data_IF_052658621734
#
_entry.id   IF_052658621734
#
_cell.length_a   1.000
_cell.length_b   1.000
_cell.length_c   1.000
_cell.angle_alpha   90.00
_cell.angle_beta   90.00
_cell.angle_gamma   90.00
#
_symmetry.space_group_name_H-M   'P 1'
#
loop_
_entity.id
_entity.type
_entity.pdbx_description
1 polymer ?
#
# COMPACT_ATOMS: atom_id res chain seq x y z
N UNK A 1 10.41 -17.91 1.68
CA UNK A 1 12.42 -17.70 2.17
C UNK A 1 13.05 -16.79 1.04
N UNK A 2 14.47 -16.75 1.21
CA UNK A 2 15.19 -16.55 0.45
C UNK A 2 16.94 -16.29 0.77
N UNK A 3 17.62 -16.31 -0.05
CA UNK A 3 18.90 -16.21 0.49
C UNK A 3 19.78 -15.18 -0.57
N UNK A 4 20.86 -14.79 0.18
CA UNK A 4 21.65 -13.78 -0.20
C UNK A 4 22.12 -13.64 -1.97
N UNK A 5 22.12 -15.41 -2.40
CA UNK A 5 22.88 -16.04 -4.12
C UNK A 5 21.96 -16.04 -4.79
N UNK A 6 20.67 -16.04 -4.30
CA UNK A 6 19.23 -16.60 -5.05
C UNK A 6 18.31 -15.73 -4.66
N UNK A 7 18.23 -14.77 -4.14
CA UNK A 7 17.05 -13.77 -3.51
C UNK A 7 16.17 -14.31 -2.82
N UNK A 8 14.82 -13.57 -2.84
CA UNK A 8 13.37 -14.19 -2.58
C UNK A 8 12.20 -12.84 -2.83
N UNK A 9 11.37 -13.14 -2.45
CA UNK A 9 9.87 -12.96 -2.61
C UNK A 9 9.60 -12.33 -1.25
N UNK A 10 9.47 -10.97 -0.85
CA UNK A 10 9.67 -9.65 0.23
C UNK A 10 8.10 -10.09 0.90
N UNK A 11 7.06 -10.81 0.23
CA UNK A 11 5.78 -10.80 0.73
C UNK A 11 5.84 -12.24 1.92
N UNK A 12 6.77 -13.28 1.27
CA UNK A 12 6.92 -14.49 1.71
C UNK A 12 7.60 -14.40 3.20
N UNK A 13 8.82 -13.19 3.28
CA UNK A 13 9.61 -13.00 4.41
C UNK A 13 8.82 -12.38 5.72
N UNK A 14 7.37 -11.66 5.39
CA UNK A 14 6.75 -10.82 5.89
C UNK A 14 5.71 -11.89 6.71
N UNK A 15 4.83 -12.76 5.81
CA UNK A 15 4.55 -13.61 6.18
C UNK A 15 4.97 -14.60 7.39
N UNK A 16 6.54 -15.19 7.17
CA UNK A 16 7.21 -15.54 7.74
C UNK A 16 6.97 -14.89 9.76
N UNK A 17 6.82 -13.39 9.45
CA UNK A 17 6.43 -12.57 10.54
C UNK A 17 5.24 -12.46 11.27
N UNK A 18 4.48 -13.20 10.80
CA UNK A 18 3.26 -13.69 11.36
C UNK A 18 3.39 -14.55 12.71
N UNK A 19 4.61 -15.57 12.22
CA UNK A 19 4.33 -16.43 12.99
C UNK A 19 6.01 -16.11 14.19
N UNK A 20 6.84 -15.33 13.81
CA UNK A 20 8.09 -14.64 14.32
C UNK A 20 8.50 -13.55 14.70
N UNK A 21 9.16 -13.07 15.80
CA UNK A 21 9.12 -11.70 16.14
C UNK A 21 10.54 -11.04 15.00
N UNK A 22 10.38 -10.02 15.13
CA UNK A 22 11.59 -9.50 14.39
C UNK A 22 12.49 -8.21 14.97
N UNK A 23 14.05 -8.57 15.26
CA UNK A 23 15.31 -8.27 15.78
C UNK A 23 15.07 -7.02 15.46
N UNK A 24 15.40 -5.99 16.47
CA UNK A 24 16.39 -4.83 16.05
C UNK A 24 17.54 -4.43 15.21
N UNK A 25 18.06 -3.74 14.27
CA UNK A 25 19.10 -3.67 13.71
C UNK A 25 20.57 -3.51 14.26
N UNK A 26 20.29 -2.78 15.68
CA UNK A 26 21.21 -3.22 16.30
C UNK A 26 21.35 -4.52 17.27
N UNK A 27 20.50 -4.77 17.48
CA UNK A 27 20.95 -6.51 18.19
C UNK A 27 21.39 -7.38 16.94
N UNK A 28 20.91 -7.54 15.84
CA UNK A 28 20.90 -8.16 14.97
C UNK A 28 21.30 -7.27 13.38
N UNK A 29 22.56 -7.08 13.78
CA UNK A 29 23.05 -6.32 12.37
C UNK A 29 23.48 -7.06 10.93
N UNK A 30 22.68 -6.72 9.68
CA UNK A 30 23.05 -6.59 8.51
C UNK A 30 24.87 -7.23 8.22
N UNK A 31 25.36 -8.67 7.94
CA UNK A 31 26.01 -8.74 7.28
C UNK A 31 26.45 -9.03 6.27
N UNK A 32 25.63 -9.07 5.16
CA UNK A 32 25.61 -9.70 3.61
C UNK A 32 26.19 -10.56 3.56
N UNK A 33 25.68 -12.02 3.85
CA UNK A 33 26.10 -13.08 3.75
C UNK A 33 24.73 -13.98 4.68
N UNK A 34 24.44 -14.97 3.74
CA UNK A 34 24.06 -16.05 4.40
C UNK A 34 24.58 -17.14 5.61
N UNK A 35 24.65 -16.85 6.72
CA UNK A 35 25.46 -17.82 8.05
C UNK A 35 25.12 -19.42 8.16
N UNK A 36 23.85 -19.69 7.49
CA UNK A 36 23.76 -20.96 7.53
C UNK A 36 23.09 -21.35 8.80
N UNK A 37 23.49 -20.58 10.06
CA UNK A 37 22.43 -21.05 10.84
C UNK A 37 21.74 -19.53 11.25
N UNK A 38 20.59 -19.60 12.22
CA UNK A 38 19.74 -18.67 12.32
C UNK A 38 19.43 -18.84 14.27
N UNK A 39 20.54 -17.59 14.77
CA UNK A 39 20.79 -17.39 15.62
C UNK A 39 20.39 -15.82 16.32
N UNK A 40 18.97 -16.25 16.62
CA UNK A 40 18.38 -14.83 17.21
C UNK A 40 18.35 -15.12 18.70
N UNK A 41 19.40 -15.61 19.30
CA UNK A 41 19.58 -15.76 20.98
C UNK A 41 20.62 -14.04 21.31
N UNK A 42 19.44 -13.33 22.40
CA UNK A 42 19.84 -11.92 22.60
C UNK A 42 19.19 -10.81 21.75
N UNK A 43 18.59 -11.38 21.32
CA UNK A 43 17.86 -10.24 20.07
C UNK A 43 17.07 -9.06 20.86
N UNK A 44 16.93 -8.49 20.40
CA UNK A 44 15.90 -7.65 21.08
C UNK A 44 14.84 -7.12 20.06
N UNK A 45 13.40 -7.23 20.19
CA UNK A 45 12.23 -7.47 19.88
C UNK A 45 12.21 -6.25 18.91
N UNK A 46 12.03 -5.94 17.66
CA UNK A 46 11.82 -4.30 17.06
C UNK A 46 10.17 -4.66 16.66
N UNK A 47 9.94 -5.59 16.12
CA UNK A 47 8.26 -6.18 16.14
C UNK A 47 8.17 -7.40 16.90
N UNK A 48 7.37 -7.44 17.93
CA UNK A 48 6.86 -8.55 18.56
C UNK A 48 6.08 -9.64 17.57
N UNK A 49 6.37 -11.36 17.80
CA UNK A 49 5.63 -11.75 17.41
C UNK A 49 3.88 -11.84 17.91
N UNK A 50 3.41 -11.91 16.25
CA UNK A 50 2.04 -12.00 16.15
C UNK A 50 1.15 -10.56 15.85
N UNK A 51 2.25 -9.14 16.03
CA UNK A 51 2.09 -8.09 15.63
C UNK A 51 1.55 -7.55 14.34
N UNK A 52 2.45 -8.53 13.25
CA UNK A 52 1.89 -8.78 12.20
C UNK A 52 0.77 -9.67 11.99
N UNK A 53 -0.17 -9.52 11.37
CA UNK A 53 -1.54 -9.86 11.22
C UNK A 53 -2.24 -11.55 9.90
N UNK A 54 -0.91 -10.22 9.04
CA UNK A 54 -1.40 -11.07 7.53
C UNK A 54 -0.78 -9.92 6.73
N UNK A 55 -0.35 -10.37 5.26
CA UNK A 55 -0.21 -9.61 4.40
C UNK A 55 -1.00 -9.51 3.36
N UNK A 56 -1.09 -8.21 2.68
CA UNK A 56 -2.50 -7.78 1.45
C UNK A 56 -1.41 -7.85 0.32
N UNK A 57 -1.60 -8.75 -0.77
CA UNK A 57 -1.26 -8.43 -1.78
C UNK A 57 -2.30 -7.45 -2.46
N UNK A 58 -1.39 -6.53 -3.11
CA UNK A 58 -2.60 -5.29 -4.62
C UNK A 58 -2.55 -6.24 -6.01
N UNK A 59 -3.60 -6.37 -6.19
CA UNK A 59 -4.31 -6.42 -7.41
C UNK A 59 -4.41 -5.53 -8.64
N UNK A 60 -3.39 -5.43 -9.23
CA UNK A 60 -4.07 -4.34 -10.54
C UNK A 60 -4.37 -5.00 -11.97
N UNK A 61 -4.90 -3.78 -12.77
CA UNK A 61 -6.22 -4.47 -13.89
C UNK A 61 -4.31 -3.94 -15.03
N UNK A 62 -4.42 -4.78 -15.74
CA UNK A 62 -3.34 -4.31 -17.55
C UNK A 62 -4.00 -3.41 -17.76
N UNK A 63 -3.75 -2.72 -18.23
CA UNK A 63 -3.82 -1.36 -19.29
C UNK A 63 -4.60 -0.35 -18.65
N UNK A 64 -4.34 -0.55 -17.01
CA UNK A 64 -5.64 0.72 -16.46
C UNK A 64 -4.94 1.47 -15.21
N UNK A 65 -3.65 1.99 -15.50
CA UNK A 65 -2.60 2.98 -15.17
C UNK A 65 -3.43 3.95 -14.29
N UNK A 66 -4.95 4.55 -14.74
CA UNK A 66 -5.21 5.65 -14.29
C UNK A 66 -6.05 4.88 -13.16
N UNK A 67 -6.82 3.93 -12.74
CA UNK A 67 -7.63 2.73 -11.80
C UNK A 67 -6.15 1.99 -10.83
N UNK A 68 -5.06 2.28 -11.53
CA UNK A 68 -4.10 1.16 -10.82
C UNK A 68 -3.16 2.84 -9.66
N UNK A 69 -2.73 3.34 -10.27
CA UNK A 69 -2.56 4.80 -9.73
C UNK A 69 -3.34 4.94 -8.32
N UNK A 70 -4.59 5.31 -8.85
CA UNK A 70 -5.64 5.84 -7.69
C UNK A 70 -5.74 5.05 -6.44
N UNK A 71 -5.53 3.30 -7.00
CA UNK A 71 -5.57 2.37 -5.59
C UNK A 71 -3.98 2.55 -5.19
N UNK A 72 -2.88 2.97 -5.53
CA UNK A 72 -1.84 2.57 -5.23
C UNK A 72 -1.46 3.75 -4.41
N UNK A 73 -2.09 5.26 -5.25
CA UNK A 73 -2.26 6.36 -3.75
C UNK A 73 -2.88 6.36 -2.29
N UNK A 74 -4.06 5.53 -2.61
CA UNK A 74 -4.67 5.50 -1.74
C UNK A 74 -3.97 4.25 -0.54
N UNK A 75 -3.26 3.60 -0.62
CA UNK A 75 -2.71 2.92 0.21
C UNK A 75 -1.74 3.64 0.33
N UNK A 76 -0.77 4.29 0.05
CA UNK A 76 0.59 5.06 0.52
C UNK A 76 -0.38 6.37 1.34
N UNK A 77 -1.47 7.02 1.27
CA UNK A 77 -2.26 7.43 2.20
C UNK A 77 -2.01 6.96 3.61
N UNK A 78 -1.67 5.70 3.64
CA UNK A 78 -2.60 5.05 5.27
C UNK A 78 -0.87 4.51 5.37
N UNK A 79 0.17 4.16 4.17
CA UNK A 79 1.40 3.26 4.74
C UNK A 79 2.21 3.30 3.77
N UNK A 80 3.51 2.82 3.40
CA UNK A 80 4.24 2.48 2.90
C UNK A 80 3.85 1.41 1.93
N UNK A 81 3.89 0.88 1.29
CA UNK A 81 3.79 -0.27 -0.08
C UNK A 81 5.16 -0.88 -0.99
N UNK A 82 5.04 -1.68 -0.04
CA UNK A 82 6.37 -2.85 -0.99
C UNK A 82 6.03 -2.73 -2.48
N UNK A 83 6.77 -2.56 -3.57
CA UNK A 83 6.40 -2.32 -4.32
C UNK A 83 7.83 -3.61 -5.49
N UNK A 84 7.69 -4.26 -6.26
CA UNK A 84 8.49 -4.99 -7.14
C UNK A 84 8.67 -4.46 -8.59
N UNK A 85 10.04 -3.50 -9.16
CA UNK A 85 10.10 -3.09 -10.38
C UNK A 85 11.08 -3.34 -11.00
N UNK A 86 11.35 -3.44 -12.17
CA UNK A 86 12.64 -4.15 -13.36
C UNK A 86 13.35 -2.35 -12.91
N UNK A 87 14.32 -3.10 -12.64
CA UNK A 87 15.84 -1.64 -12.97
C UNK A 87 16.76 -1.98 -14.14
N UNK A 88 16.89 -0.89 -14.96
CA UNK A 88 17.52 -0.51 -15.77
C UNK A 88 18.83 -0.45 -15.12
N UNK A 89 19.82 0.01 -16.33
CA UNK A 89 21.19 0.85 -16.23
C UNK A 89 21.01 2.44 -16.13
N UNK A 90 20.33 3.39 -16.51
CA UNK A 90 19.25 4.34 -16.16
C UNK A 90 18.90 4.88 -14.94
N UNK A 91 18.33 3.13 -14.06
CA UNK A 91 17.84 3.44 -12.94
C UNK A 91 19.12 3.33 -11.65
N UNK A 92 19.94 2.60 -12.57
CA UNK A 92 21.41 2.05 -11.56
C UNK A 92 21.86 4.21 -11.20
N UNK A 93 22.19 4.54 -12.69
CA UNK A 93 23.06 5.87 -12.55
C UNK A 93 22.04 7.14 -12.01
N UNK A 94 21.03 7.13 -11.75
CA UNK A 94 19.92 7.91 -11.26
C UNK A 94 20.81 8.94 -9.82
N UNK A 95 20.09 10.14 -10.35
CA UNK A 95 21.10 10.88 -9.25
C UNK A 95 20.07 11.89 -8.74
N UNK A 96 19.06 12.69 -9.09
CA UNK A 96 18.10 13.53 -9.19
C UNK A 96 17.19 13.78 -9.94
N UNK A 97 16.03 14.28 -9.53
CA UNK A 97 14.69 14.43 -10.53
C UNK A 97 13.71 13.44 -10.73
N UNK A 98 12.63 13.74 -11.38
CA UNK A 98 11.97 12.33 -11.85
C UNK A 98 12.39 11.52 -13.27
N UNK A 99 12.40 10.76 -12.42
CA UNK A 99 12.88 9.66 -13.54
C UNK A 99 11.80 8.83 -14.35
N UNK A 100 11.97 9.04 -15.57
CA UNK A 100 11.24 8.64 -17.03
C UNK A 100 11.19 7.38 -17.11
N UNK A 101 12.26 6.37 -16.76
CA UNK A 101 13.03 5.13 -17.50
C UNK A 101 13.97 5.68 -18.45
N UNK A 102 14.71 4.81 -19.16
CA UNK A 102 13.72 3.64 -19.72
C UNK A 102 13.88 2.44 -18.56
N UNK A 103 13.04 1.38 -18.61
CA UNK A 103 12.98 0.71 -17.35
C UNK A 103 13.75 -1.03 -18.31
N UNK A 104 13.99 -0.80 -19.35
CA UNK A 104 14.62 -2.17 -19.77
C UNK A 104 15.80 -2.56 -19.75
N UNK A 105 15.97 -4.07 -19.55
CA UNK A 105 17.39 -4.59 -19.64
C UNK A 105 17.56 -5.05 -21.21
N UNK A 106 19.34 -5.20 -21.10
CA UNK A 106 20.01 -6.01 -22.13
C UNK A 106 19.29 -7.30 -22.40
N UNK A 107 18.53 -8.05 -21.25
CA UNK A 107 18.39 -9.58 -21.88
C UNK A 107 16.52 -10.02 -22.27
N UNK A 108 15.99 -8.93 -21.71
CA UNK A 108 14.67 -8.83 -23.14
C UNK A 108 13.64 -9.64 -22.65
N UNK A 109 13.74 -9.88 -21.27
CA UNK A 109 12.83 -10.36 -19.85
C UNK A 109 12.13 -9.04 -19.69
N UNK A 110 10.84 -9.32 -18.75
CA UNK A 110 10.23 -8.55 -18.45
C UNK A 110 9.65 -8.90 -17.10
N UNK A 111 10.48 -9.54 -16.27
CA UNK A 111 9.94 -9.55 -14.92
C UNK A 111 10.53 -8.59 -14.16
N UNK A 112 9.93 -8.42 -13.00
CA UNK A 112 10.60 -7.60 -11.91
C UNK A 112 11.66 -8.00 -11.46
N UNK A 113 12.77 -7.36 -11.17
CA UNK A 113 13.91 -7.81 -10.51
C UNK A 113 14.64 -7.29 -9.28
N UNK A 114 13.81 -6.39 -8.66
CA UNK A 114 14.61 -5.34 -7.47
C UNK A 114 12.71 -5.50 -6.86
N UNK A 115 13.02 -5.41 -5.52
CA UNK A 115 11.66 -4.65 -4.47
C UNK A 115 12.49 -3.61 -4.09
N UNK A 116 11.75 -2.51 -3.72
CA UNK A 116 11.66 -1.11 -3.23
C UNK A 116 10.50 -0.78 -2.21
N UNK A 117 10.71 0.11 -1.15
CA UNK A 117 9.57 0.79 -0.56
C UNK A 117 9.14 2.07 -1.50
N UNK A 118 7.50 1.96 -1.49
CA UNK A 118 7.15 3.10 -2.00
C UNK A 118 6.59 4.27 -0.54
N UNK A 119 7.11 5.36 -0.01
CA UNK A 119 6.71 5.99 0.66
C UNK A 119 5.79 7.24 0.49
N UNK A 120 5.36 7.66 -0.42
CA UNK A 120 4.82 9.17 -0.74
C UNK A 120 4.69 9.05 -2.31
N UNK A 121 3.62 9.78 -2.40
CA UNK A 121 3.86 10.42 -3.99
C UNK A 121 3.84 11.97 -4.02
N UNK A 122 3.73 12.65 -5.28
CA UNK A 122 3.61 14.35 -4.93
C UNK A 122 3.62 14.32 -6.59
N UNK A 123 3.62 16.09 -6.84
CA UNK A 123 3.82 16.50 -8.27
C UNK A 123 4.56 17.34 -8.47
N UNK A 124 5.44 17.52 -9.57
CA UNK A 124 6.21 18.73 -9.80
C UNK A 124 5.92 18.84 -11.03
N UNK A 125 5.79 20.11 -11.72
CA UNK A 125 5.79 20.76 -12.72
C UNK A 125 4.30 20.01 -13.94
N UNK A 126 3.40 19.69 -13.28
CA UNK A 126 2.09 19.32 -13.72
C UNK A 126 2.56 17.98 -13.85
N UNK A 127 3.26 16.95 -13.44
CA UNK A 127 3.59 15.29 -13.72
C UNK A 127 3.57 14.96 -11.98
N UNK A 128 2.98 13.83 -12.25
CA UNK A 128 2.96 13.20 -10.95
C UNK A 128 4.36 12.05 -10.52
N UNK A 129 4.67 12.02 -9.65
CA UNK A 129 6.23 10.77 -9.16
C UNK A 129 5.25 10.14 -7.85
N UNK A 130 6.27 8.97 -7.81
CA UNK A 130 6.04 8.15 -6.87
C UNK A 130 7.50 8.49 -5.87
N UNK A 131 7.21 9.04 -4.50
CA UNK A 131 8.85 8.69 -3.56
C UNK A 131 9.15 7.28 -3.62
N UNK A 132 10.27 6.90 -3.63
CA UNK A 132 10.76 5.41 -3.77
C UNK A 132 11.70 5.48 -2.86
N UNK A 133 11.75 4.55 -2.22
CA UNK A 133 13.03 4.04 -0.95
C UNK A 133 13.53 2.80 -1.46
N UNK A 134 14.94 3.41 -1.48
CA UNK A 134 15.99 2.06 -2.10
C UNK A 134 16.87 1.30 -1.06
N UNK A 135 17.55 0.59 -1.41
CA UNK A 135 18.30 -0.32 -0.55
C UNK A 135 19.47 -0.16 -0.55
N UNK A 136 19.93 0.70 -1.81
CA UNK A 136 21.71 1.25 -1.96
C UNK A 136 22.33 2.39 -1.72
N UNK A 137 22.06 2.54 -0.60
CA UNK A 137 22.74 3.70 0.42
C UNK A 137 22.61 4.72 0.07
N UNK A 138 23.12 5.73 1.05
CA UNK A 138 22.53 6.96 0.96
C UNK A 138 23.27 8.25 -0.33
N UNK A 139 24.27 7.18 -0.91
CA UNK A 139 24.97 8.42 -2.29
C UNK A 139 24.09 7.95 -3.39
N UNK A 140 23.14 7.14 -3.28
CA UNK A 140 22.69 7.20 -4.62
C UNK A 140 21.45 7.65 -4.44
N UNK A 141 21.10 8.11 -6.05
CA UNK A 141 19.84 9.00 -6.11
C UNK A 141 20.27 10.21 -5.15
N UNK A 142 18.80 10.61 -5.01
CA UNK A 142 18.54 11.75 -3.52
C UNK A 142 18.67 11.35 -2.62
N UNK A 143 19.84 11.07 -1.66
CA UNK A 143 19.97 10.56 -0.76
C UNK A 143 19.72 9.50 -0.38
N UNK A 144 19.43 8.24 -1.27
CA UNK A 144 19.02 6.91 -1.37
C UNK A 144 17.24 6.79 -1.69
N UNK A 145 17.07 7.94 -2.19
CA UNK A 145 15.46 8.06 -2.71
C UNK A 145 15.20 8.42 -4.02
N UNK A 146 14.20 8.13 -4.78
CA UNK A 146 14.23 8.44 -6.37
C UNK A 146 12.75 8.59 -6.57
N UNK A 147 12.40 10.12 -7.17
CA UNK A 147 10.83 9.95 -7.53
C UNK A 147 10.93 9.56 -9.26
N UNK A 148 9.91 8.08 -8.68
CA UNK A 148 9.68 7.89 -10.30
C UNK A 148 8.21 8.25 -11.03
N UNK A 149 8.35 8.62 -12.14
CA UNK A 149 6.97 9.34 -12.96
C UNK A 149 5.86 7.96 -12.51
N UNK A 150 5.03 9.05 -12.05
CA UNK A 150 3.72 8.20 -12.43
C UNK A 150 3.12 8.28 -13.99
N UNK A 151 3.57 7.38 -14.26
CA UNK A 151 3.73 7.22 -16.22
C UNK A 151 3.15 5.90 -16.54
N UNK A 152 2.23 5.70 -17.89
CA UNK A 152 2.15 4.19 -18.41
C UNK A 152 3.64 3.30 -18.90
N UNK A 153 3.42 2.05 -18.54
CA UNK A 153 4.51 0.91 -18.84
C UNK A 153 4.10 0.73 -20.00
N UNK A 154 5.30 0.70 -21.06
CA UNK A 154 5.49 -0.09 -22.22
C UNK A 154 4.41 -1.51 -22.69
N UNK A 155 3.99 -2.24 -21.10
CA UNK A 155 3.47 -3.86 -21.07
C UNK A 155 2.41 -3.58 -20.54
N UNK A 156 1.60 -2.61 -19.92
CA UNK A 156 0.43 -2.26 -19.60
C UNK A 156 0.58 -2.27 -17.73
N UNK A 157 1.66 -2.03 -17.08
CA UNK A 157 2.11 -2.59 -16.33
C UNK A 157 2.75 -1.52 -15.06
N UNK A 158 2.58 -0.25 -15.64
CA UNK A 158 3.14 1.06 -15.20
C UNK A 158 4.63 1.37 -15.38
N UNK A 159 5.04 2.59 -15.60
CA UNK A 159 6.65 2.94 -15.46
C UNK A 159 7.23 1.55 -14.89
N UNK A 160 8.11 0.59 -15.44
CA UNK A 160 8.95 -0.11 -14.73
C UNK A 160 8.31 -1.56 -14.05
N UNK A 161 7.00 -1.27 -14.66
CA UNK A 161 6.27 -2.78 -14.10
C UNK A 161 6.14 -3.09 -12.82
N UNK A 162 5.77 -1.77 -11.97
CA UNK A 162 5.29 -1.33 -10.63
C UNK A 162 3.98 -1.78 -10.36
N UNK A 163 3.05 -2.51 -11.15
CA UNK A 163 2.05 -2.72 -10.90
C UNK A 163 1.97 -4.08 -11.19
N UNK A 164 3.24 -4.68 -11.54
CA UNK A 164 3.36 -6.84 -11.51
C UNK A 164 3.57 -7.46 -9.99
N UNK A 165 3.95 -6.81 -8.77
CA UNK A 165 4.05 -7.23 -7.65
C UNK A 165 4.48 -5.67 -6.59
N UNK A 166 3.00 -5.97 -5.64
CA UNK A 166 2.39 -5.25 -4.87
C UNK A 166 2.43 -5.34 -3.59
N UNK A 167 2.66 -5.41 -2.32
CA UNK A 167 2.11 -5.46 -1.32
C UNK A 167 2.48 -4.87 0.35
N UNK A 168 1.55 -5.01 1.11
CA UNK A 168 2.35 -4.41 2.51
C UNK A 168 1.58 -5.80 3.60
N UNK A 169 2.72 -5.33 4.57
CA UNK A 169 1.99 -5.76 6.09
C UNK A 169 0.53 -5.28 6.95
N UNK A 170 -0.21 -6.34 7.75
CA UNK A 170 -1.30 -5.51 8.32
C UNK A 170 -0.89 -5.44 9.71
N UNK A 171 -0.87 -4.76 10.57
CA UNK A 171 -0.34 -5.05 11.86
C UNK A 171 -1.45 -4.60 12.92
N UNK A 172 -1.48 -5.56 13.69
CA UNK A 172 -2.26 -6.13 14.81
C UNK A 172 -2.10 -4.49 15.88
N UNK A 173 -3.31 -4.15 16.09
CA UNK A 173 -3.74 -3.10 17.08
C UNK A 173 -3.66 -1.59 16.62
N UNK A 174 -4.05 -1.56 15.19
CA UNK A 174 -4.49 -0.36 14.57
C UNK A 174 -3.49 0.64 14.18
N UNK A 175 -2.60 -0.26 13.72
CA UNK A 175 -1.53 0.64 12.58
C UNK A 175 -1.29 -0.28 11.34
N UNK A 176 -2.25 -1.10 11.26
CA UNK A 176 -2.59 -1.70 9.80
C UNK A 176 -3.54 -0.18 8.96
N UNK A 177 -3.60 -0.46 7.69
CA UNK A 177 -4.35 0.48 6.72
C UNK A 177 -6.13 0.30 7.45
N UNK A 178 -6.84 1.16 7.84
CA UNK A 178 -8.42 0.58 7.86
C UNK A 178 -8.40 -0.27 7.11
N UNK A 179 -9.13 -1.91 7.56
CA UNK A 179 -9.17 -2.57 6.67
C UNK A 179 -9.94 -1.66 5.23
N UNK A 180 -9.78 -1.92 4.08
CA UNK A 180 -9.68 -1.77 2.97
C UNK A 180 -11.49 -1.59 2.96
N UNK A 181 -12.28 -0.08 2.82
CA UNK A 181 -13.71 -0.25 3.24
C UNK A 181 -14.60 -1.12 2.65
N UNK A 182 -14.84 -2.36 3.70
CA UNK A 182 -15.32 -3.50 2.81
C UNK A 182 -16.65 -3.22 1.73
N UNK A 183 -17.25 -2.04 1.76
CA UNK A 183 -17.65 -1.38 0.62
C UNK A 183 -17.63 0.66 0.88
N UNK A 184 -17.74 1.73 0.09
CA UNK A 184 -18.39 2.52 0.28
C UNK A 184 -18.99 2.72 1.39
N UNK A 185 -19.72 2.16 2.06
CA UNK A 185 -20.61 2.25 3.25
C UNK A 185 -20.12 2.78 4.34
N UNK A 186 -18.43 2.39 4.72
CA UNK A 186 -18.22 3.09 5.86
C UNK A 186 -17.81 4.73 6.09
N UNK A 187 -17.38 5.10 4.27
CA UNK A 187 -17.83 6.99 5.08
C UNK A 187 -19.83 7.62 4.73
N UNK A 188 -20.05 6.70 4.86
CA UNK A 188 -21.61 7.12 4.68
C UNK A 188 -22.74 6.11 5.28
N UNK A 189 -22.68 6.58 7.48
CA UNK A 189 -23.47 6.18 8.00
C UNK A 189 -24.56 6.87 7.80
N UNK A 190 -25.79 6.15 7.43
CA UNK A 190 -27.31 6.42 8.08
C UNK A 190 -27.71 6.55 6.82
N UNK A 191 -26.71 6.35 5.61
CA UNK A 191 -27.63 6.33 3.91
C UNK A 191 -27.60 4.61 3.45
N UNK A 192 -28.87 4.67 3.08
CA UNK A 192 -29.13 3.44 2.32
C UNK A 192 -28.39 2.98 1.46
N UNK A 193 -27.71 3.80 0.69
CA UNK A 193 -26.43 3.01 -0.27
C UNK A 193 -25.55 3.99 -0.52
N UNK A 194 -24.28 3.56 -1.21
CA UNK A 194 -23.29 4.36 -1.84
C UNK A 194 -22.59 3.67 -3.05
N UNK A 195 -21.72 4.88 -3.24
CA UNK A 195 -20.83 4.52 -4.86
C UNK A 195 -19.40 3.78 -4.83
N UNK A 196 -19.04 2.89 -5.35
CA UNK A 196 -17.78 2.45 -4.50
C UNK A 196 -16.72 3.54 -5.44
N UNK A 197 -17.35 3.99 -6.48
CA UNK A 197 -16.90 4.59 -7.57
C UNK A 197 -16.15 5.65 -7.09
N UNK A 198 -17.11 6.88 -6.60
CA UNK A 198 -17.21 7.95 -6.24
C UNK A 198 -17.27 8.70 -4.61
N UNK A 199 -17.52 7.31 -3.48
CA UNK A 199 -17.78 7.57 -2.18
C UNK A 199 -18.62 8.16 -2.03
N UNK A 200 -19.86 8.78 -3.11
CA UNK A 200 -21.05 9.68 -2.43
C UNK A 200 -22.03 8.48 -1.79
N UNK A 201 -22.63 9.19 -1.15
CA UNK A 201 -23.69 8.48 -0.21
C UNK A 201 -25.39 9.16 -0.89
N UNK A 202 -26.44 8.09 -0.86
CA UNK A 202 -27.70 7.53 -1.67
C UNK A 202 -28.67 7.06 -0.48
N UNK A 203 -30.18 8.11 -0.56
CA UNK A 203 -30.67 7.39 0.12
C UNK A 203 -31.93 6.14 -0.81
N UNK A 204 -31.61 6.43 -2.28
CA UNK A 204 -32.37 5.36 -3.15
C UNK A 204 -31.12 4.80 -4.24
N UNK A 205 -31.35 3.93 -5.11
CA UNK A 205 -30.61 2.43 -5.58
C UNK A 205 -30.85 3.54 -7.31
N UNK A 206 -30.03 4.22 -7.34
CA UNK A 206 -29.99 4.95 -8.84
C UNK A 206 -29.25 4.29 -9.67
N UNK A 207 -28.46 3.82 -9.25
CA UNK A 207 -27.78 2.82 -10.41
C UNK A 207 -27.44 1.81 -9.88
N UNK A 208 -27.20 0.74 -10.80
CA UNK A 208 -27.38 -0.88 -10.45
C UNK A 208 -25.58 -1.33 -9.26
N UNK A 209 -24.72 -0.42 -9.96
CA UNK A 209 -23.44 -1.05 -9.26
C UNK A 209 -22.95 0.07 -7.63
N UNK A 210 -24.69 0.83 -7.25
CA UNK A 210 -24.14 0.91 -6.12
C UNK A 210 -24.99 0.00 -5.38
N UNK A 211 -23.63 -0.03 -4.05
CA UNK A 211 -23.29 -0.97 -2.92
C UNK A 211 -24.37 -0.64 -1.70
N UNK A 212 -25.40 -1.93 -1.50
CA UNK A 212 -26.34 -1.29 -0.51
C UNK A 212 -25.94 -1.33 1.04
N UNK A 213 -26.27 -0.40 1.94
CA UNK A 213 -25.40 -0.15 2.80
C UNK A 213 -26.44 -0.40 4.04
N UNK A 214 -25.98 -1.15 4.76
CA UNK A 214 -26.50 -1.53 6.76
C UNK A 214 -26.72 -0.22 7.47
N UNK A 215 -28.23 -0.11 7.10
CA UNK A 215 -29.14 1.13 8.01
C UNK A 215 -29.08 0.68 9.44
N UNK A 216 -28.30 1.35 10.31
CA UNK A 216 -28.47 1.08 11.59
C UNK A 216 -29.46 1.51 12.21
N UNK A 217 -30.27 0.81 12.91
CA UNK A 217 -31.46 1.41 13.41
C UNK A 217 -31.06 2.17 14.74
N UNK A 218 -31.38 3.73 14.06
CA UNK A 218 -31.23 4.87 15.05
C UNK A 218 -32.67 4.30 15.75
N UNK A 219 -32.32 4.80 17.27
CA UNK A 219 -33.11 4.73 18.26
C UNK A 219 -34.18 5.64 17.61
N UNK A 220 -35.48 5.57 17.96
CA UNK A 220 -36.93 6.30 17.51
C UNK A 220 -36.49 7.48 18.52
N UNK A 221 -36.21 8.63 17.56
CA UNK A 221 -37.01 9.36 18.95
C UNK A 221 -37.91 9.61 19.87
N UNK A 222 -37.40 9.50 21.03
CA UNK A 222 -38.81 9.55 22.07
C UNK A 222 -39.88 11.17 21.51
N UNK A 223 -40.84 10.60 21.20
CA UNK A 223 -41.40 12.00 20.70
C UNK A 223 -41.28 13.20 22.06
N UNK A 224 -40.74 14.40 21.80
CA UNK A 224 -41.01 15.65 22.18
C UNK A 224 -42.05 15.75 22.75
N UNK A 225 -43.37 15.50 22.90
CA UNK A 225 -44.49 15.73 23.26
C UNK A 225 -45.32 15.25 24.30
N UNK A 226 -44.22 14.36 24.88
CA UNK A 226 -44.16 13.39 26.22
C UNK A 226 -44.30 13.86 27.52
N UNK A 227 -43.88 15.39 27.72
CA UNK A 227 -43.34 16.26 28.90
C UNK A 227 -44.32 17.87 29.18
N UNK A 228 -45.14 18.03 28.19
CA UNK A 228 -45.54 19.05 27.88
C UNK A 228 -47.35 19.18 27.96
N UNK A 229 -48.05 19.49 28.83
CA UNK A 229 -49.69 19.25 28.25
C UNK A 229 -49.88 20.58 28.34
N UNK A 230 -50.40 20.88 27.16
CA UNK A 230 -51.09 22.18 27.36
C UNK A 230 -49.80 23.28 26.41
N UNK A 231 -49.10 22.86 25.71
CA UNK A 231 -48.25 24.02 24.80
C UNK A 231 -49.32 23.79 23.35
N UNK A 232 -49.21 24.62 22.92
CA UNK A 232 -50.32 24.92 21.15
C UNK A 232 -48.79 25.00 20.54
N UNK A 233 -47.62 24.20 20.68
CA UNK A 233 -46.33 24.13 19.72
C UNK A 233 -45.87 22.97 19.58
N UNK A 234 -46.78 22.03 19.95
CA UNK A 234 -46.36 20.25 19.49
C UNK A 234 -46.60 19.88 18.40
#
# INVERSE_FOLDING_TARGET
GGTCAHGGFGFNAVEYVESAPVCTRQSYPYRALDAGTCDVSGCSEAVPKGKITSVVRLRFTWNADAQNERTLQQRLFYQPVAIGLRTSLAFHFYESGVFHGPCDSEDGESLVNHEVLFVGYGRTEGSGYWLVKNSWGLTWGEYGYMKLAQAPGERGWGLCNIYDDAWYPVVGDGFGPPTPPTGCCDGCPGSAFCSPVSGSCYESKNKDYYESCPVDPSPSPTACCAGCPGSPFC
#
